data_IF_907265147686
#
_entry.id   IF_907265147686
#
_cell.length_a   1.000
_cell.length_b   1.000
_cell.length_c   1.000
_cell.angle_alpha   90.00
_cell.angle_beta   90.00
_cell.angle_gamma   90.00
#
_symmetry.space_group_name_H-M   'P 1'
#
loop_
_entity.id
_entity.type
_entity.pdbx_description
1 polymer ?
#
# COMPACT_ATOMS: atom_id res chain seq x y z
N UNK A 1 45.15 -28.23 -10.26
CA UNK A 1 43.66 -28.51 -10.45
C UNK A 1 42.71 -28.46 -10.01
N UNK A 2 41.74 -27.25 -10.46
CA UNK A 2 40.62 -26.37 -9.85
C UNK A 2 39.50 -27.80 -9.28
N UNK A 3 38.93 -27.99 -8.01
CA UNK A 3 37.64 -28.54 -8.19
C UNK A 3 36.17 -27.48 -7.81
N UNK A 4 35.42 -28.45 -8.92
CA UNK A 4 34.46 -27.20 -9.22
C UNK A 4 33.54 -27.11 -7.73
N UNK A 5 33.26 -25.71 -7.33
CA UNK A 5 31.81 -25.30 -6.36
C UNK A 5 30.90 -25.70 -6.98
N UNK A 6 30.40 -26.58 -6.93
CA UNK A 6 29.06 -27.10 -7.11
C UNK A 6 28.15 -27.33 -5.80
N UNK A 7 27.64 -26.12 -5.74
CA UNK A 7 26.65 -25.71 -4.71
C UNK A 7 25.22 -25.52 -5.58
N UNK A 8 24.71 -27.02 -5.44
CA UNK A 8 23.59 -27.35 -6.51
C UNK A 8 22.16 -26.58 -5.85
N UNK A 9 21.76 -25.58 -6.94
CA UNK A 9 21.20 -24.90 -6.70
C UNK A 9 19.79 -25.52 -6.19
N UNK A 10 19.11 -25.91 -5.35
CA UNK A 10 17.58 -26.40 -5.08
C UNK A 10 16.78 -26.23 -6.50
N UNK A 11 16.45 -27.04 -7.45
CA UNK A 11 15.57 -26.31 -8.43
C UNK A 11 14.59 -26.94 -7.49
N UNK A 12 13.81 -25.57 -7.45
CA UNK A 12 12.32 -25.36 -6.63
C UNK A 12 11.63 -25.81 -7.67
N UNK A 13 11.43 -26.74 -8.63
CA UNK A 13 10.60 -27.00 -9.85
C UNK A 13 10.40 -25.69 -10.61
N UNK A 14 10.98 -25.34 -11.85
CA UNK A 14 10.50 -24.42 -13.19
C UNK A 14 9.16 -24.69 -12.82
N UNK A 15 8.41 -23.28 -12.31
CA UNK A 15 6.94 -23.45 -12.54
C UNK A 15 6.50 -22.66 -13.77
N UNK A 16 7.41 -22.60 -14.55
CA UNK A 16 7.23 -22.28 -16.31
C UNK A 16 8.32 -22.24 -16.87
N UNK A 17 7.84 -21.55 -18.31
CA UNK A 17 9.45 -21.59 -19.07
C UNK A 17 10.38 -20.89 -19.02
N UNK A 18 10.67 -19.53 -17.75
CA UNK A 18 11.60 -19.15 -17.07
C UNK A 18 11.19 -18.32 -16.31
N UNK A 19 12.26 -19.16 -14.77
CA UNK A 19 11.99 -18.01 -13.67
C UNK A 19 13.06 -17.10 -13.39
N UNK A 20 12.22 -16.30 -12.15
CA UNK A 20 13.44 -14.94 -12.07
C UNK A 20 14.25 -16.09 -10.23
N UNK A 21 15.34 -15.55 -9.95
CA UNK A 21 16.00 -16.17 -8.97
C UNK A 21 16.81 -15.15 -8.45
N UNK A 22 16.80 -15.11 -6.97
CA UNK A 22 18.11 -14.15 -6.11
C UNK A 22 18.74 -15.16 -5.14
N UNK A 23 20.00 -15.00 -5.45
CA UNK A 23 20.72 -15.52 -4.52
C UNK A 23 21.61 -15.28 -3.88
N UNK A 24 22.32 -15.32 -2.72
CA UNK A 24 23.39 -15.11 -1.58
C UNK A 24 24.36 -16.17 -1.74
N UNK A 25 25.50 -15.23 -1.78
CA UNK A 25 26.70 -16.47 -1.79
C UNK A 25 27.73 -15.77 -0.65
N UNK A 26 27.92 -16.72 -0.15
CA UNK A 26 29.12 -16.32 0.47
C UNK A 26 30.56 -16.08 0.28
N UNK A 27 31.60 -15.67 0.86
CA UNK A 27 32.97 -14.72 0.15
C UNK A 27 33.67 -15.97 -0.56
N UNK A 28 33.44 -17.16 -0.30
CA UNK A 28 33.80 -18.02 -0.59
C UNK A 28 33.23 -18.75 -1.94
N UNK A 29 32.08 -17.80 -2.42
CA UNK A 29 31.50 -18.17 -3.65
C UNK A 29 29.98 -19.63 -3.65
N UNK A 30 29.98 -20.13 -2.25
CA UNK A 30 29.14 -20.88 -1.98
C UNK A 30 27.61 -20.03 -1.75
N UNK A 31 26.98 -21.00 -2.43
CA UNK A 31 25.47 -20.75 -2.04
C UNK A 31 24.59 -20.61 -0.73
N UNK A 32 24.55 -19.41 -0.18
CA UNK A 32 23.56 -19.47 1.13
C UNK A 32 22.45 -19.42 1.62
N UNK A 33 21.62 -18.95 0.67
CA UNK A 33 20.18 -18.85 0.51
C UNK A 33 19.94 -18.08 -1.11
N UNK A 34 18.68 -19.05 -1.62
CA UNK A 34 18.07 -19.00 -2.61
C UNK A 34 16.38 -18.68 -2.43
N UNK A 35 15.94 -17.42 -3.10
CA UNK A 35 14.75 -17.18 -3.49
C UNK A 35 14.65 -17.48 -5.11
N UNK A 36 13.06 -18.11 -5.27
CA UNK A 36 12.18 -18.06 -6.83
C UNK A 36 11.31 -17.19 -6.72
N UNK A 37 11.49 -16.52 -7.58
CA UNK A 37 10.11 -15.48 -8.11
C UNK A 37 9.43 -16.34 -9.71
N UNK A 38 8.47 -15.99 -9.92
CA UNK A 38 7.84 -16.17 -11.06
C UNK A 38 6.29 -17.50 -10.69
N UNK A 39 5.74 -17.92 -12.27
CA UNK A 39 5.02 -18.67 -12.40
C UNK A 39 5.07 -19.55 -13.87
N UNK A 40 3.89 -19.75 -14.26
CA UNK A 40 3.97 -20.93 -15.84
C UNK A 40 4.50 -20.08 -16.56
N UNK A 41 4.73 -18.80 -16.92
CA UNK A 41 5.57 -17.47 -17.72
C UNK A 41 6.78 -17.36 -17.99
N UNK A 42 7.27 -16.19 -18.27
CA UNK A 42 8.84 -16.04 -18.10
C UNK A 42 9.27 -14.68 -17.61
N UNK A 43 9.77 -15.10 -16.27
CA UNK A 43 9.91 -14.20 -15.06
C UNK A 43 11.50 -13.88 -15.03
N UNK A 44 11.93 -12.70 -14.90
CA UNK A 44 13.33 -12.23 -15.13
C UNK A 44 13.59 -11.84 -14.22
N UNK A 45 14.68 -11.53 -13.25
CA UNK A 45 15.56 -10.29 -12.38
C UNK A 45 16.03 -9.80 -13.26
N UNK A 46 15.99 -8.65 -12.85
CA UNK A 46 17.35 -7.85 -13.89
C UNK A 46 18.34 -7.09 -13.07
N UNK A 47 17.55 -6.48 -11.57
CA UNK A 47 18.63 -5.43 -11.04
C UNK A 47 17.96 -5.75 -9.26
N UNK A 48 19.28 -5.69 -8.69
CA UNK A 48 19.19 -5.96 -7.17
C UNK A 48 19.74 -4.67 -6.36
N UNK A 49 19.24 -4.12 -5.36
CA UNK A 49 20.16 -3.18 -4.74
C UNK A 49 19.31 -3.41 -3.10
N UNK A 50 20.72 -3.04 -2.52
CA UNK A 50 20.82 -3.25 -1.17
C UNK A 50 20.35 -2.23 -0.43
N UNK A 51 19.77 -2.05 0.80
CA UNK A 51 19.60 -0.78 1.67
C UNK A 51 20.63 -0.33 2.36
N UNK A 52 21.24 1.22 1.73
CA UNK A 52 22.78 1.54 2.52
C UNK A 52 22.48 1.57 3.87
N UNK A 53 21.31 1.39 4.88
CA UNK A 53 21.33 1.46 6.16
C UNK A 53 21.10 0.67 6.74
N UNK A 54 20.44 -0.72 6.49
CA UNK A 54 20.21 -2.27 6.89
C UNK A 54 20.52 -2.91 5.50
N UNK A 55 21.95 -3.55 6.27
CA UNK A 55 22.24 -3.95 4.57
C UNK A 55 22.16 -5.51 4.20
N UNK A 56 21.00 -6.32 5.40
CA UNK A 56 20.15 -7.13 5.25
C UNK A 56 19.24 -7.35 4.69
N UNK A 57 18.41 -6.21 4.19
CA UNK A 57 17.17 -5.84 3.66
C UNK A 57 17.76 -5.50 1.82
N UNK A 58 16.77 -6.25 0.69
CA UNK A 58 17.27 -6.48 -0.46
C UNK A 58 15.80 -5.93 -1.22
N UNK A 59 16.06 -4.97 -2.05
CA UNK A 59 14.88 -4.79 -3.20
C UNK A 59 15.62 -5.64 -4.47
N UNK A 60 14.75 -5.90 -5.14
CA UNK A 60 15.18 -6.94 -6.46
C UNK A 60 13.92 -6.20 -7.60
N UNK A 61 14.08 -5.82 -8.82
CA UNK A 61 13.38 -5.21 -9.96
C UNK A 61 13.70 -6.22 -11.11
N UNK A 62 12.49 -6.34 -11.94
CA UNK A 62 12.63 -7.18 -13.59
C UNK A 62 11.25 -7.32 -13.80
N UNK A 63 11.28 -8.00 -14.48
CA UNK A 63 9.81 -8.30 -15.09
C UNK A 63 9.16 -9.53 -14.76
N UNK A 64 7.58 -9.82 -14.89
CA UNK A 64 7.32 -11.02 -14.64
C UNK A 64 5.95 -11.09 -15.76
N UNK A 65 5.63 -12.41 -16.05
CA UNK A 65 4.45 -12.81 -17.21
C UNK A 65 3.19 -12.91 -16.88
N UNK A 66 2.39 -12.47 -16.89
CA UNK A 66 1.02 -13.19 -16.62
C UNK A 66 1.01 -13.24 -15.39
N UNK A 67 1.03 -14.14 -14.33
CA UNK A 67 1.10 -14.16 -12.77
C UNK A 67 2.28 -15.12 -12.21
N UNK A 68 2.82 -14.40 -11.54
CA UNK A 68 3.94 -14.71 -10.46
C UNK A 68 3.97 -14.55 -8.77
N UNK A 69 4.70 -15.76 -8.07
CA UNK A 69 4.58 -15.70 -6.78
C UNK A 69 6.15 -15.34 -6.26
N UNK A 70 5.88 -14.61 -4.95
CA UNK A 70 7.19 -14.00 -4.60
C UNK A 70 7.71 -14.25 -3.71
N UNK A 71 8.66 -15.45 -3.54
CA UNK A 71 9.05 -16.23 -2.89
C UNK A 71 8.03 -17.59 -2.22
N UNK A 72 9.29 -18.37 -1.69
CA UNK A 72 8.39 -19.88 -1.24
C UNK A 72 8.83 -20.07 0.11
N UNK A 73 9.24 -19.40 0.81
CA UNK A 73 9.94 -19.73 2.31
C UNK A 73 8.64 -20.75 2.60
N UNK A 74 7.83 -20.88 2.74
CA UNK A 74 6.80 -21.46 3.82
C UNK A 74 6.61 -20.78 4.91
N UNK A 75 7.09 -19.33 5.43
CA UNK A 75 6.58 -18.94 6.96
C UNK A 75 5.80 -18.23 6.69
N UNK A 76 5.71 -17.54 5.49
CA UNK A 76 4.43 -16.85 5.32
C UNK A 76 4.03 -16.78 3.88
N UNK A 77 2.45 -16.27 3.68
CA UNK A 77 1.87 -16.38 2.41
C UNK A 77 2.51 -15.26 1.48
N UNK A 78 2.86 -15.98 0.34
CA UNK A 78 3.57 -14.92 -0.41
C UNK A 78 2.73 -14.03 -1.31
N UNK A 79 3.29 -13.14 -1.52
CA UNK A 79 3.10 -12.10 -2.38
C UNK A 79 2.56 -12.45 -3.79
N UNK A 80 1.37 -12.49 -4.54
CA UNK A 80 1.16 -12.64 -5.42
C UNK A 80 0.83 -11.69 -6.50
N UNK A 81 1.10 -11.14 -8.11
CA UNK A 81 1.22 -10.07 -8.62
C UNK A 81 0.46 -10.84 -9.94
N UNK A 82 -0.39 -10.04 -10.68
CA UNK A 82 -1.23 -10.79 -11.81
C UNK A 82 -1.43 -9.65 -12.37
N UNK A 83 -0.36 -9.30 -14.07
CA UNK A 83 -1.04 -8.85 -15.09
C UNK A 83 -2.00 -9.19 -15.67
N UNK A 84 -2.37 -8.81 -17.03
CA UNK A 84 -3.30 -9.04 -17.95
C UNK A 84 -2.55 -10.07 -18.83
N UNK A 85 -3.63 -11.18 -18.95
CA UNK A 85 -2.66 -12.27 -20.06
C UNK A 85 -1.83 -12.25 -21.14
N UNK A 86 -0.59 -12.72 -20.92
CA UNK A 86 0.35 -12.22 -21.64
C UNK A 86 1.29 -11.16 -22.19
N UNK A 87 1.18 -10.66 -20.94
CA UNK A 87 1.58 -8.95 -20.81
C UNK A 87 2.81 -9.38 -19.87
N UNK A 88 3.62 -8.31 -20.39
CA UNK A 88 5.14 -8.46 -19.38
C UNK A 88 5.10 -6.89 -18.22
N UNK A 89 5.10 -7.36 -17.17
CA UNK A 89 4.60 -6.17 -16.06
C UNK A 89 5.90 -6.20 -14.91
N UNK A 90 6.34 -4.77 -15.36
CA UNK A 90 7.62 -4.43 -13.85
C UNK A 90 6.87 -5.29 -12.72
N UNK A 91 7.86 -6.09 -11.79
CA UNK A 91 8.07 -6.01 -10.54
C UNK A 91 8.94 -4.85 -9.66
N UNK A 92 9.09 -4.62 -8.45
CA UNK A 92 9.47 -4.44 -7.37
C UNK A 92 9.05 -5.01 -5.97
N UNK A 93 9.96 -5.55 -5.60
CA UNK A 93 10.12 -6.86 -4.49
C UNK A 93 10.83 -6.46 -3.25
N UNK A 94 10.58 -6.70 -2.10
CA UNK A 94 11.70 -6.31 -1.18
C UNK A 94 11.60 -7.35 -0.01
N UNK A 95 12.92 -7.92 0.39
CA UNK A 95 13.30 -9.15 0.92
C UNK A 95 13.85 -8.38 2.27
N UNK A 96 13.31 -9.39 3.26
CA UNK A 96 13.41 -9.09 4.67
C UNK A 96 14.90 -9.60 4.71
N UNK A 97 15.60 -9.74 6.30
CA UNK A 97 17.37 -10.61 6.77
C UNK A 97 16.96 -11.33 6.69
N UNK A 98 15.38 -12.05 7.38
CA UNK A 98 14.66 -13.54 7.21
C UNK A 98 14.41 -13.84 5.93
N UNK A 99 14.55 -13.61 4.83
CA UNK A 99 14.47 -14.09 3.43
C UNK A 99 13.12 -14.03 2.32
N UNK A 100 11.91 -13.81 3.94
CA UNK A 100 10.90 -13.03 3.65
C UNK A 100 10.74 -12.39 2.90
N UNK A 101 9.74 -12.32 1.87
CA UNK A 101 9.12 -11.21 0.91
C UNK A 101 8.05 -10.13 1.55
N UNK A 102 8.43 -9.45 1.88
CA UNK A 102 7.39 -8.32 2.96
C UNK A 102 7.13 -7.47 1.96
N UNK A 103 6.74 -7.18 0.38
CA UNK A 103 5.88 -6.76 -0.22
C UNK A 103 6.55 -6.98 -1.68
N UNK A 104 5.88 -7.22 -2.87
CA UNK A 104 6.26 -6.51 -4.46
C UNK A 104 4.84 -6.05 -4.87
N UNK A 105 5.23 -5.05 -5.68
CA UNK A 105 4.20 -4.57 -6.34
C UNK A 105 4.88 -4.57 -7.77
N UNK A 106 3.94 -4.12 -8.80
CA UNK A 106 3.79 -4.40 -10.11
C UNK A 106 3.57 -2.57 -10.94
N UNK A 107 3.92 -2.57 -11.62
CA UNK A 107 3.64 -1.43 -12.44
C UNK A 107 3.49 -2.00 -14.43
N UNK A 108 2.50 -1.65 -15.03
CA UNK A 108 2.58 -1.81 -16.52
C UNK A 108 0.96 -2.06 -17.00
N UNK A 109 0.57 -2.94 -17.98
CA UNK A 109 -0.17 -2.48 -18.33
C UNK A 109 -0.52 -3.98 -19.50
N UNK A 110 -1.07 -3.94 -20.51
CA UNK A 110 -1.62 -5.01 -21.33
C UNK A 110 0.01 -5.32 -22.67
N UNK A 111 0.59 -4.34 -22.28
CA UNK A 111 2.13 -4.12 -23.18
C UNK A 111 3.29 -5.41 -22.54
N UNK A 112 4.58 -4.82 -22.72
CA UNK A 112 6.06 -5.24 -22.34
C UNK A 112 6.21 -3.93 -21.54
N UNK A 113 6.76 -4.36 -20.58
CA UNK A 113 7.12 -3.56 -19.33
C UNK A 113 8.15 -4.27 -18.53
N UNK A 114 9.41 -3.40 -18.66
CA UNK A 114 10.35 -3.81 -18.14
C UNK A 114 11.14 -3.28 -17.29
N UNK A 115 11.39 -3.71 -15.40
CA UNK A 115 12.58 -3.02 -14.86
C UNK A 115 13.92 -3.23 -15.37
N UNK A 116 14.75 -2.55 -15.51
CA UNK A 116 16.25 -3.16 -15.83
C UNK A 116 17.77 -2.65 -14.48
N UNK A 117 16.76 -1.67 -14.08
CA UNK A 117 17.65 -1.54 -12.85
C UNK A 117 17.04 -0.23 -11.79
N UNK A 118 17.69 -0.88 -10.33
CA UNK A 118 17.20 -0.80 -9.49
C UNK A 118 17.90 0.69 -8.56
N UNK A 119 18.14 1.38 -7.73
CA UNK A 119 18.83 1.93 -6.83
C UNK A 119 17.76 2.38 -5.28
N UNK A 120 18.96 2.43 -4.62
CA UNK A 120 18.03 2.58 -2.98
C UNK A 120 18.63 3.75 -2.62
N UNK A 121 18.39 4.86 -2.18
CA UNK A 121 18.85 5.84 -1.27
C UNK A 121 18.01 6.17 0.08
N UNK A 122 19.16 6.47 1.25
CA UNK A 122 18.84 6.10 1.86
C UNK A 122 19.27 7.79 2.58
N UNK A 123 17.93 8.36 3.37
CA UNK A 123 18.12 9.93 3.71
C UNK A 123 17.96 10.38 5.17
N UNK A 124 18.96 10.11 5.94
CA UNK A 124 18.91 10.01 7.53
C UNK A 124 17.90 11.05 8.56
N UNK A 125 17.39 11.79 7.44
CA UNK A 125 16.61 12.58 7.81
C UNK A 125 15.32 12.46 7.46
N UNK A 126 14.70 11.67 5.95
CA UNK A 126 13.62 11.09 5.17
C UNK A 126 12.48 10.32 6.34
N UNK A 127 11.28 10.90 6.79
CA UNK A 127 10.72 10.47 7.72
C UNK A 127 10.19 9.09 7.75
N UNK A 128 10.09 8.48 6.15
CA UNK A 128 9.47 7.31 5.57
C UNK A 128 10.48 6.18 5.33
N UNK A 129 11.75 6.24 5.83
CA UNK A 129 12.71 5.40 5.40
C UNK A 129 13.58 5.50 3.74
N UNK A 130 13.58 4.67 3.24
CA UNK A 130 14.67 4.32 2.15
C UNK A 130 13.91 4.77 0.91
N UNK A 131 14.28 5.96 -0.30
CA UNK A 131 13.59 5.83 -1.53
C UNK A 131 13.92 4.90 -2.27
N UNK A 132 12.98 4.23 -3.30
CA UNK A 132 13.81 3.33 -4.18
C UNK A 132 12.94 3.90 -5.69
N UNK A 133 14.37 3.59 -6.20
CA UNK A 133 14.68 4.24 -7.72
C UNK A 133 14.28 2.96 -8.71
N UNK A 134 13.41 3.01 -9.88
CA UNK A 134 13.42 1.82 -10.88
C UNK A 134 13.51 2.80 -11.80
N UNK A 135 14.57 2.33 -12.81
CA UNK A 135 14.79 2.42 -14.41
C UNK A 135 14.29 1.14 -15.33
N UNK A 136 13.77 1.75 -16.20
CA UNK A 136 12.71 0.54 -17.06
C UNK A 136 12.28 1.05 -18.11
N UNK A 137 11.47 0.27 -19.31
CA UNK A 137 10.82 0.56 -19.87
C UNK A 137 9.55 0.24 -20.08
N UNK A 138 8.80 1.22 -20.42
CA UNK A 138 7.17 0.71 -20.54
C UNK A 138 6.73 1.19 -21.34
N UNK A 139 5.33 0.24 -22.08
CA UNK A 139 5.02 0.00 -23.65
C UNK A 139 3.69 1.10 -23.36
N UNK A 140 2.92 0.57 -22.06
CA UNK A 140 1.38 1.36 -21.96
C UNK A 140 1.32 0.57 -20.43
N UNK A 141 0.21 1.51 -19.65
CA UNK A 141 0.23 1.07 -18.64
C UNK A 141 -0.11 2.00 -17.56
N UNK A 142 -0.74 1.54 -16.16
CA UNK A 142 -1.08 2.93 -15.18
C UNK A 142 -0.26 1.72 -13.77
N UNK A 143 0.68 2.33 -13.01
CA UNK A 143 0.86 1.52 -12.06
C UNK A 143 -0.10 1.33 -10.97
N UNK A 144 -0.53 -0.34 -10.53
CA UNK A 144 -1.44 -0.56 -9.90
C UNK A 144 -1.21 -2.30 -9.98
N UNK A 145 -1.37 -2.34 -8.38
CA UNK A 145 -1.16 -4.38 -7.83
C UNK A 145 -0.64 -4.36 -6.87
N UNK A 146 -0.96 -4.31 -5.69
CA UNK A 146 -0.44 -4.28 -4.41
C UNK A 146 -1.70 -5.00 -3.71
N UNK A 147 -0.55 -6.37 -2.76
CA UNK A 147 -1.21 -6.99 -1.54
C UNK A 147 -0.22 -7.01 -0.85
N UNK A 148 -0.43 -6.42 0.61
CA UNK A 148 -1.21 -5.41 1.19
C UNK A 148 0.30 -3.83 0.71
N UNK A 149 0.53 -3.20 -0.45
CA UNK A 149 1.21 -2.28 0.09
C UNK A 149 0.83 -1.09 0.65
N UNK A 150 1.49 -1.19 2.01
CA UNK A 150 1.95 0.56 2.69
C UNK A 150 2.79 1.25 1.97
N UNK A 151 2.49 2.10 0.97
CA UNK A 151 3.06 2.46 0.21
C UNK A 151 1.82 3.63 -0.64
N UNK A 152 2.07 5.39 -0.11
CA UNK A 152 0.90 5.71 0.18
C UNK A 152 1.35 6.86 -1.00
N UNK A 153 2.23 7.03 -2.08
CA UNK A 153 2.13 8.14 -2.79
C UNK A 153 3.26 7.19 -3.79
N UNK A 154 3.08 7.58 -4.66
CA UNK A 154 3.70 7.60 -5.95
C UNK A 154 4.17 8.51 -7.10
N UNK A 155 5.59 8.54 -7.78
CA UNK A 155 5.37 9.97 -9.35
C UNK A 155 5.53 9.19 -10.09
N UNK A 156 4.88 8.67 -11.20
CA UNK A 156 5.47 8.16 -12.31
C UNK A 156 5.95 9.15 -13.45
N UNK A 157 7.22 9.46 -13.42
CA UNK A 157 7.65 10.44 -14.45
C UNK A 157 7.71 9.63 -16.07
N UNK A 158 6.77 10.04 -16.94
CA UNK A 158 6.68 9.39 -18.47
C UNK A 158 7.22 10.39 -19.11
N UNK A 159 8.13 10.48 -19.91
CA UNK A 159 8.63 10.81 -20.62
C UNK A 159 7.84 10.33 -22.32
N UNK A 160 6.68 11.30 -22.60
CA UNK A 160 5.63 10.75 -23.91
C UNK A 160 6.62 11.32 -25.26
N UNK A 161 7.05 10.30 -26.01
CA UNK A 161 6.93 10.74 -27.39
C UNK A 161 6.71 8.76 -28.01
N UNK A 162 5.36 9.20 -28.43
CA UNK A 162 5.12 8.09 -30.16
C UNK A 162 5.10 7.19 -29.69
N UNK A 163 4.69 6.20 -28.96
CA UNK A 163 3.70 4.84 -28.71
C UNK A 163 4.54 3.63 -28.59
N UNK A 164 6.10 4.01 -28.92
CA UNK A 164 6.91 2.70 -28.91
C UNK A 164 8.05 2.31 -27.75
N UNK A 165 7.24 2.12 -26.75
CA UNK A 165 7.98 2.29 -25.29
C UNK A 165 8.81 3.73 -25.06
N UNK A 166 8.35 3.94 -23.57
CA UNK A 166 9.34 5.31 -22.90
C UNK A 166 10.25 4.78 -21.97
N UNK A 167 11.16 5.72 -21.24
CA UNK A 167 11.75 5.75 -20.24
C UNK A 167 10.61 5.92 -18.72
N UNK A 168 10.45 4.81 -17.53
CA UNK A 168 10.05 5.47 -16.71
C UNK A 168 10.87 5.62 -15.39
N UNK A 169 10.37 6.03 -14.05
CA UNK A 169 11.58 6.48 -13.43
C UNK A 169 10.10 6.52 -12.14
N UNK A 170 10.41 5.19 -11.29
CA UNK A 170 9.27 4.92 -10.13
C UNK A 170 10.35 5.14 -8.60
N UNK A 171 9.39 5.91 -7.92
CA UNK A 171 9.41 6.25 -6.91
C UNK A 171 8.91 5.77 -5.80
N UNK A 172 9.58 4.82 -4.80
CA UNK A 172 8.61 4.03 -4.20
C UNK A 172 8.81 4.59 -2.35
N UNK A 173 7.25 5.58 -1.85
CA UNK A 173 7.35 6.34 -0.70
C UNK A 173 6.53 5.03 -0.02
N UNK A 174 7.21 5.12 1.57
CA UNK A 174 6.61 3.86 2.61
C UNK A 174 5.39 4.26 2.99
N UNK A 175 4.60 3.18 3.49
CA UNK A 175 3.40 3.80 3.97
C UNK A 175 3.43 4.99 5.24
N UNK A 176 2.56 5.85 5.10
CA UNK A 176 1.94 6.77 6.84
C UNK A 176 1.26 5.49 7.10
N UNK A 177 2.29 5.51 8.43
CA UNK A 177 1.31 5.27 9.50
C UNK A 177 1.14 6.22 10.02
N UNK A 178 -0.42 6.04 10.20
CA UNK A 178 -1.13 6.88 11.20
C UNK A 178 -0.46 7.17 12.69
N UNK A 179 -0.42 8.45 12.93
CA UNK A 179 0.25 8.46 14.52
C UNK A 179 -1.05 7.31 15.49
N UNK A 180 -0.75 6.88 16.71
CA UNK A 180 -1.69 6.17 16.98
C UNK A 180 -2.83 7.11 17.77
N UNK A 181 -4.13 7.14 17.79
CA UNK A 181 -4.54 8.53 18.37
C UNK A 181 -4.37 8.41 19.97
N UNK A 182 -4.76 9.96 19.97
CA UNK A 182 -4.22 10.35 21.35
C UNK A 182 -5.26 9.63 22.24
N UNK A 183 -4.79 9.26 23.77
CA UNK A 183 -5.08 8.80 24.61
C UNK A 183 -6.50 9.37 24.96
N UNK A 184 -7.48 8.59 25.00
CA UNK A 184 -8.95 9.04 25.90
C UNK A 184 -8.85 10.08 26.95
N UNK A 185 -9.19 11.19 26.90
CA UNK A 185 -9.00 12.39 28.25
C UNK A 185 -9.25 11.02 29.14
N UNK A 186 -8.81 12.22 30.76
CA UNK A 186 -9.22 11.64 31.85
C UNK A 186 -10.70 11.61 32.23
N UNK A 187 -10.81 10.47 32.78
CA UNK A 187 -12.09 10.39 32.69
C UNK A 187 -12.71 11.88 34.31
N UNK A 188 -13.95 12.35 33.23
CA UNK A 188 -14.49 13.78 34.09
C UNK A 188 -14.73 12.92 35.05
N UNK A 189 -14.48 13.99 36.27
CA UNK A 189 -15.45 13.18 37.59
C UNK A 189 -16.77 13.50 37.44
N UNK A 190 -17.52 12.62 38.04
CA UNK A 190 -18.69 12.64 37.88
C UNK A 190 -19.37 14.22 38.58
N UNK A 191 -20.08 14.69 38.26
CA UNK A 191 -20.73 16.01 38.77
C UNK A 191 -21.15 16.18 39.97
N UNK A 192 -21.29 17.35 41.03
CA UNK A 192 -21.50 17.08 42.08
C UNK A 192 -23.14 16.64 42.09
N UNK A 193 -23.75 16.17 43.10
CA UNK A 193 -25.25 15.54 43.13
C UNK A 193 -25.72 17.30 43.31
N UNK A 194 -26.68 17.41 42.50
CA UNK A 194 -27.47 18.51 42.40
C UNK A 194 -28.14 18.95 43.62
N UNK A 195 -27.59 20.27 43.62
CA UNK A 195 -28.30 21.12 45.35
C UNK A 195 -29.64 20.71 45.25
N UNK A 196 -30.27 20.47 46.25
CA UNK A 196 -32.07 20.18 46.93
C UNK A 196 -32.32 21.38 46.67
N UNK A 197 -33.71 21.02 46.16
CA UNK A 197 -34.84 22.02 45.76
C UNK A 197 -35.49 23.01 46.68
N UNK A 198 -35.23 24.39 46.77
CA UNK A 198 -35.20 25.23 48.12
C UNK A 198 -36.68 24.73 48.47
N UNK A 199 -37.44 24.98 49.93
CA UNK A 199 -38.83 24.95 50.28
C UNK A 199 -39.49 25.69 49.46
N UNK A 200 -40.36 25.21 48.75
CA UNK A 200 -41.41 26.30 48.14
C UNK A 200 -42.28 27.66 49.37
N UNK A 201 -42.08 28.50 48.59
CA UNK A 201 -42.33 29.57 49.44
C UNK A 201 -43.95 30.35 49.58
N UNK A 202 -44.58 30.98 50.52
CA UNK A 202 -45.85 30.63 51.00
C UNK A 202 -46.70 31.77 50.20
N UNK A 203 -46.28 32.45 49.70
CA UNK A 203 -46.60 33.50 48.86
C UNK A 203 -46.57 34.09 47.59
N UNK A 204 -47.89 33.81 46.79
CA UNK A 204 -48.35 34.02 45.64
C UNK A 204 -50.06 34.83 45.83
N UNK A 205 -49.55 36.02 45.29
CA UNK A 205 -50.87 36.86 45.21
C UNK A 205 -51.64 36.70 43.39
N UNK A 206 -52.42 36.56 43.69
CA UNK A 206 -53.96 36.49 42.66
C UNK A 206 -53.58 37.17 41.74
N UNK A 207 -53.72 36.51 40.28
CA UNK A 207 -53.71 37.39 39.32
C UNK A 207 -54.74 38.68 39.13
N UNK A 208 -54.32 40.06 39.21
CA UNK A 208 -54.97 41.02 38.46
C UNK A 208 -55.61 40.85 36.80
N UNK A 209 -56.50 40.99 36.71
CA UNK A 209 -57.44 41.30 34.98
C UNK A 209 -57.11 42.60 34.56
N UNK A 210 -55.89 42.38 33.49
CA UNK A 210 -56.50 43.47 32.48
C UNK A 210 -56.57 43.15 31.14
N UNK A 211 -57.60 43.78 30.98
CA UNK A 211 -58.27 43.77 29.92
C UNK A 211 -57.08 44.29 28.42
N UNK A 212 -57.09 44.12 26.99
CA UNK A 212 -56.42 45.06 26.31
C UNK A 212 -57.58 43.94 25.12
N UNK A 213 -58.13 45.31 24.63
CA UNK A 213 -59.33 45.33 22.92
C UNK A 213 -58.73 44.21 21.90
N UNK A 214 -60.09 44.07 21.14
CA UNK A 214 -60.40 43.28 20.00
C UNK A 214 -59.87 44.31 18.81
N UNK A 215 -59.14 43.64 17.77
CA UNK A 215 -58.97 43.52 16.13
C UNK A 215 -59.99 42.16 15.57
N UNK A 216 -61.03 42.44 15.36
CA UNK A 216 -61.88 41.78 14.24
C UNK A 216 -60.91 41.71 12.24
N UNK A 217 -60.44 40.12 12.03
CA UNK A 217 -61.28 40.03 10.93
C UNK A 217 -60.94 39.06 9.77
N UNK A 218 -60.63 37.93 9.69
CA UNK A 218 -61.06 36.71 8.81
C UNK A 218 -59.94 36.58 7.74
N UNK A 219 -59.66 35.15 7.52
CA UNK A 219 -60.36 34.10 6.78
C UNK A 219 -60.12 32.44 7.10
N UNK A 220 -61.82 32.21 7.04
CA UNK A 220 -61.96 30.87 7.27
C UNK A 220 -60.95 30.23 6.12
N UNK A 221 -61.00 29.13 6.36
CA UNK A 221 -61.14 27.56 6.88
C UNK A 221 -61.10 26.73 6.07
N UNK A 222 -61.42 25.33 6.85
CA UNK A 222 -61.34 24.04 5.90
C UNK A 222 -61.95 24.47 4.51
N UNK A 223 -62.19 22.88 3.99
CA UNK A 223 -61.63 21.17 4.32
C UNK A 223 -61.72 20.79 2.51
N UNK A 224 -61.80 19.44 2.73
CA UNK A 224 -61.89 18.13 2.42
C UNK A 224 -60.90 17.96 0.87
N UNK A 225 -60.25 16.30 1.37
CA UNK A 225 -59.77 15.41 -0.39
C UNK A 225 -61.24 15.06 -1.39
N UNK A 226 -61.14 13.98 -1.91
CA UNK A 226 -60.40 14.21 -3.46
C UNK A 226 -60.93 13.57 -4.60
N UNK A 227 -60.50 12.42 -5.29
CA UNK A 227 -61.37 11.99 -6.56
C UNK A 227 -61.13 12.42 -7.55
N UNK A 228 -60.46 12.20 -9.03
CA UNK A 228 -60.17 11.07 -9.39
C UNK A 228 -58.32 10.99 -9.91
#
# INVERSE_FOLDING_TARGET
MGRALGGRVRDPGTRGSSDAFLLQLAGDGRVVRTLQVGGDELDLARGVAIDPADPSTVYVTGSFRSTATFGASGQIEPPVLTGPPMSQNVFVMKVLPNWDVEFAVQAGGDGTDKGYSIAVAHQEAAPYGPTVYVAGLMHSGTLGGSIPATFSRFRLHHFHTNRTYDAFLMKLLPAIVPPPPPPPPPAVPAPPPSPAPPPASPFSPPPSLLCLEPTISTSRGAALLPVD
#
